data_IF_836342674032
#
_entry.id   IF_836342674032
#
_cell.length_a   1.000
_cell.length_b   1.000
_cell.length_c   1.000
_cell.angle_alpha   90.00
_cell.angle_beta   90.00
_cell.angle_gamma   90.00
#
_symmetry.space_group_name_H-M   'P 1'
#
loop_
_entity.id
_entity.type
_entity.pdbx_description
1 polymer ?
#
# COMPACT_ATOMS: atom_id res chain seq x y z
N UNK A 1 12.86 -16.94 -18.80
CA UNK A 1 13.14 -16.32 -20.29
C UNK A 1 13.22 -14.50 -20.15
N UNK A 2 13.88 -13.94 -20.59
CA UNK A 2 13.91 -12.55 -20.88
C UNK A 2 13.23 -12.03 -22.32
N UNK A 3 11.95 -11.58 -22.01
CA UNK A 3 11.04 -10.86 -23.33
C UNK A 3 11.37 -9.03 -23.23
N UNK A 4 11.80 -8.93 -24.44
CA UNK A 4 12.14 -7.46 -24.19
C UNK A 4 11.29 -6.88 -25.45
N UNK A 5 9.83 -5.57 -24.56
CA UNK A 5 8.89 -5.15 -25.39
C UNK A 5 9.14 -3.81 -25.58
N UNK A 6 8.64 -3.35 -26.32
CA UNK A 6 8.83 -1.87 -26.47
C UNK A 6 9.93 -1.41 -27.90
N UNK A 7 9.94 -2.42 -28.82
CA UNK A 7 10.78 -2.01 -30.10
C UNK A 7 9.88 -1.82 -31.05
N UNK A 8 8.77 -2.45 -31.35
CA UNK A 8 8.03 -1.82 -32.54
C UNK A 8 6.36 -1.08 -32.17
N UNK A 9 5.95 -0.50 -33.13
CA UNK A 9 5.03 0.27 -32.93
C UNK A 9 3.82 -0.13 -32.43
N UNK A 10 3.29 -1.92 -32.14
CA UNK A 10 2.56 -2.47 -31.50
C UNK A 10 2.75 -3.37 -30.15
N UNK A 11 3.28 -2.42 -28.61
CA UNK A 11 3.70 -2.79 -27.87
C UNK A 11 2.66 -3.02 -26.64
N UNK A 12 1.22 -2.72 -27.27
CA UNK A 12 0.12 -3.27 -26.42
C UNK A 12 -0.27 -4.58 -26.50
N UNK A 13 0.26 -5.22 -27.82
CA UNK A 13 -0.51 -6.57 -28.26
C UNK A 13 0.97 -7.77 -27.93
N UNK A 14 1.85 -7.02 -27.93
CA UNK A 14 3.34 -7.21 -27.57
C UNK A 14 3.62 -8.06 -26.01
N UNK A 15 2.78 -6.65 -25.00
CA UNK A 15 2.68 -7.02 -24.14
C UNK A 15 1.85 -7.62 -23.52
N UNK A 16 0.53 -8.01 -23.61
CA UNK A 16 -0.30 -9.04 -23.42
C UNK A 16 -0.44 -10.07 -24.01
N UNK A 17 0.15 -10.14 -25.29
CA UNK A 17 0.99 -11.51 -25.43
C UNK A 17 2.03 -12.31 -24.60
N UNK A 18 2.66 -11.77 -24.21
CA UNK A 18 3.64 -11.54 -23.53
C UNK A 18 3.55 -12.73 -22.57
N UNK A 19 2.61 -11.27 -21.36
CA UNK A 19 1.91 -11.49 -20.13
C UNK A 19 1.46 -13.40 -20.07
N UNK A 20 0.52 -13.56 -20.90
CA UNK A 20 -0.80 -14.48 -21.49
C UNK A 20 0.25 -15.66 -21.64
N UNK A 21 1.28 -15.56 -22.66
CA UNK A 21 2.48 -16.74 -22.91
C UNK A 21 3.23 -17.00 -21.75
N UNK A 22 3.33 -16.39 -20.85
CA UNK A 22 4.62 -16.46 -20.36
C UNK A 22 4.57 -17.58 -19.27
N UNK A 23 5.63 -18.29 -19.34
CA UNK A 23 5.99 -19.17 -18.10
C UNK A 23 6.86 -18.74 -16.44
N UNK A 24 6.67 -20.05 -15.77
CA UNK A 24 7.13 -19.67 -14.60
C UNK A 24 8.84 -19.12 -14.89
N UNK A 25 9.26 -18.07 -13.99
CA UNK A 25 10.43 -17.24 -14.00
C UNK A 25 10.68 -16.79 -15.42
N UNK A 26 9.25 -16.04 -15.97
CA UNK A 26 9.63 -15.37 -17.25
C UNK A 26 10.15 -13.77 -16.86
N UNK A 27 10.87 -13.17 -17.47
CA UNK A 27 11.27 -11.73 -16.79
C UNK A 27 10.76 -11.02 -18.35
N UNK A 28 9.84 -9.94 -18.76
CA UNK A 28 9.40 -9.55 -18.92
C UNK A 28 9.84 -7.75 -18.89
N UNK A 29 10.80 -7.61 -19.80
CA UNK A 29 11.51 -6.56 -19.72
C UNK A 29 10.79 -5.14 -20.56
N UNK A 30 10.52 -3.93 -20.40
CA UNK A 30 9.44 -2.68 -20.73
C UNK A 30 10.63 -1.53 -21.11
N UNK A 31 11.11 -1.20 -22.23
CA UNK A 31 11.31 -0.15 -22.66
C UNK A 31 10.25 1.11 -22.54
N UNK A 32 11.27 2.26 -22.18
CA UNK A 32 10.36 3.72 -21.99
C UNK A 32 9.46 3.50 -22.97
N UNK A 33 7.95 4.07 -22.53
CA UNK A 33 6.59 4.36 -23.14
C UNK A 33 5.72 4.15 -22.12
N UNK A 34 4.41 4.21 -22.70
CA UNK A 34 3.37 3.98 -22.44
C UNK A 34 2.74 2.82 -23.20
N UNK A 35 2.34 1.70 -21.97
CA UNK A 35 1.29 0.02 -22.46
C UNK A 35 -0.31 0.50 -21.93
N UNK A 36 -0.48 0.12 -23.14
CA UNK A 36 -2.26 0.55 -23.15
C UNK A 36 -2.52 1.82 -23.09
N UNK A 37 -3.96 2.41 -22.96
CA UNK A 37 -4.11 3.41 -23.17
C UNK A 37 -5.25 4.12 -22.29
N UNK A 38 -5.25 5.28 -21.83
CA UNK A 38 -5.73 5.80 -20.61
C UNK A 38 -7.37 5.27 -20.49
N UNK A 39 -7.93 5.65 -21.90
CA UNK A 39 -9.24 4.87 -22.25
C UNK A 39 -9.76 3.61 -22.37
N UNK A 40 -8.23 2.69 -22.90
CA UNK A 40 -8.87 1.20 -23.03
C UNK A 40 -7.36 0.66 -21.91
N UNK A 41 -7.74 0.65 -20.62
CA UNK A 41 -6.62 0.21 -19.93
C UNK A 41 -7.23 -1.71 -19.93
N UNK A 42 -5.92 -1.97 -19.82
CA UNK A 42 -5.73 -3.80 -19.69
C UNK A 42 -6.58 -4.23 -19.00
N UNK A 43 -6.98 -5.48 -18.65
CA UNK A 43 -7.43 -6.08 -17.64
C UNK A 43 -6.70 -7.75 -17.71
N UNK A 44 -6.22 -7.96 -16.78
CA UNK A 44 -5.18 -8.83 -16.56
C UNK A 44 -5.84 -9.88 -15.29
N UNK A 45 -5.02 -11.34 -15.33
CA UNK A 45 -4.95 -12.40 -14.15
C UNK A 45 -4.14 -12.90 -14.22
N UNK A 46 -2.96 -12.12 -13.91
CA UNK A 46 -1.61 -13.20 -13.38
C UNK A 46 -1.34 -14.54 -12.84
N UNK A 47 -1.38 -15.77 -13.66
CA UNK A 47 -1.55 -17.22 -13.16
C UNK A 47 -0.38 -17.66 -13.19
N UNK A 48 0.91 -17.32 -13.12
CA UNK A 48 2.30 -17.42 -13.18
C UNK A 48 3.09 -16.42 -12.47
N UNK A 49 4.49 -17.42 -11.98
CA UNK A 49 5.17 -16.74 -11.65
C UNK A 49 6.27 -15.83 -12.36
N UNK A 50 6.05 -14.12 -12.54
CA UNK A 50 6.52 -13.52 -13.33
C UNK A 50 7.26 -12.22 -12.90
N UNK A 51 8.12 -11.59 -13.94
CA UNK A 51 8.56 -10.14 -13.44
C UNK A 51 8.19 -9.30 -14.38
N UNK A 52 7.77 -8.05 -14.43
CA UNK A 52 7.95 -6.82 -15.23
C UNK A 52 8.45 -5.86 -14.94
N UNK A 53 9.62 -5.86 -15.56
CA UNK A 53 10.76 -4.49 -15.04
C UNK A 53 10.76 -3.60 -16.25
N UNK A 54 10.50 -1.81 -15.90
CA UNK A 54 11.05 -0.92 -16.35
C UNK A 54 12.40 -1.08 -16.68
N UNK A 55 13.07 -0.75 -18.02
CA UNK A 55 14.62 -0.89 -18.39
C UNK A 55 14.97 0.43 -18.08
N UNK A 56 14.49 2.03 -17.46
CA UNK A 56 14.68 2.72 -17.15
C UNK A 56 14.51 2.81 -15.79
N UNK A 57 15.69 3.47 -14.69
CA UNK A 57 15.69 3.73 -13.35
C UNK A 57 14.35 4.57 -13.16
N UNK A 58 14.32 5.75 -14.30
CA UNK A 58 12.92 6.60 -13.79
C UNK A 58 11.58 5.81 -14.22
N UNK A 59 10.77 5.25 -12.89
CA UNK A 59 9.79 4.77 -12.89
C UNK A 59 8.62 5.48 -13.53
N UNK A 60 9.08 6.61 -13.79
CA UNK A 60 7.67 7.73 -15.05
C UNK A 60 8.03 7.07 -16.77
N UNK A 61 8.94 6.65 -16.71
CA UNK A 61 9.50 6.60 -18.36
C UNK A 61 8.54 5.32 -18.98
N UNK A 62 7.97 4.04 -17.93
CA UNK A 62 7.30 3.15 -18.52
C UNK A 62 5.93 3.49 -17.57
N UNK A 63 5.21 3.38 -17.89
CA UNK A 63 3.38 3.74 -17.53
C UNK A 63 2.89 2.52 -18.37
N UNK A 64 2.17 1.93 -17.71
CA UNK A 64 0.80 1.05 -17.82
C UNK A 64 -0.26 0.97 -17.20
N UNK A 65 -0.89 1.09 -18.48
CA UNK A 65 -2.58 1.22 -18.33
C UNK A 65 -3.02 0.22 -17.73
N UNK A 66 -3.32 -0.77 -16.68
CA UNK A 66 -3.79 -2.24 -15.99
C UNK A 66 -4.38 -2.43 -15.46
N UNK A 67 -5.18 -2.97 -15.11
CA UNK A 67 -5.69 -4.21 -13.39
C UNK A 67 -4.89 -5.18 -13.67
N UNK A 68 -4.27 -5.25 -12.86
CA UNK A 68 -3.71 -6.65 -12.30
C UNK A 68 -4.54 -7.41 -11.15
N UNK A 69 -5.11 -8.43 -11.62
CA UNK A 69 -5.37 -9.98 -10.33
C UNK A 69 -4.58 -10.73 -10.39
N UNK A 70 -3.52 -11.19 -9.24
CA UNK A 70 -2.84 -12.15 -9.00
C UNK A 70 -3.37 -13.23 -8.41
N UNK A 71 -3.36 -14.30 -9.20
CA UNK A 71 -3.92 -15.77 -8.87
C UNK A 71 -3.36 -16.19 -7.86
N UNK A 72 -4.24 -17.22 -6.90
CA UNK A 72 -3.83 -18.12 -5.92
C UNK A 72 -2.28 -18.61 -6.06
N UNK A 73 -1.97 -18.85 -5.14
CA UNK A 73 -0.08 -18.72 -4.65
C UNK A 73 0.54 -18.31 -5.88
N UNK A 74 0.11 -17.74 -6.41
CA UNK A 74 1.36 -16.70 -7.63
C UNK A 74 2.34 -16.14 -7.20
N UNK A 75 3.52 -15.63 -7.67
CA UNK A 75 4.02 -14.83 -7.23
C UNK A 75 4.48 -13.26 -8.33
N UNK A 76 4.29 -12.37 -8.30
CA UNK A 76 4.66 -10.97 -9.03
C UNK A 76 5.60 -10.22 -8.80
N UNK A 77 6.44 -9.61 -9.79
CA UNK A 77 7.71 -8.72 -9.53
C UNK A 77 7.59 -7.29 -10.48
N UNK A 78 7.15 -6.02 -9.55
CA UNK A 78 7.26 -4.99 -10.35
C UNK A 78 8.40 -4.25 -10.03
N UNK A 79 9.15 -3.47 -11.13
CA UNK A 79 10.05 -2.73 -10.96
C UNK A 79 10.31 -1.59 -12.33
N UNK A 80 10.35 -0.71 -11.27
CA UNK A 80 10.77 0.26 -11.75
C UNK A 80 9.52 1.07 -13.09
N UNK A 81 8.37 1.07 -12.80
CA UNK A 81 7.24 1.42 -13.78
C UNK A 81 6.22 2.12 -12.49
N UNK A 82 5.24 2.96 -13.39
CA UNK A 82 4.15 3.66 -13.17
C UNK A 82 2.99 2.67 -13.59
N UNK A 83 2.13 1.91 -12.73
CA UNK A 83 1.13 1.32 -12.67
C UNK A 83 -0.25 2.19 -12.70
N UNK A 84 -1.30 2.39 -13.28
CA UNK A 84 -2.59 3.09 -13.39
C UNK A 84 -3.91 2.53 -13.70
N UNK A 85 -4.62 2.51 -13.15
CA UNK A 85 -6.12 1.79 -13.80
C UNK A 85 -6.92 3.27 -13.76
N UNK A 86 -7.71 3.18 -14.45
CA UNK A 86 -8.26 5.08 -15.04
C UNK A 86 -9.48 4.58 -15.51
N UNK A 87 -10.57 2.68 -15.67
CA UNK A 87 -11.82 2.50 -15.61
C UNK A 87 -12.50 2.26 -14.40
N UNK A 88 -13.57 2.04 -14.60
CA UNK A 88 -14.27 1.38 -13.01
C UNK A 88 -14.57 0.65 -13.11
N UNK A 89 -14.85 -0.28 -11.44
CA UNK A 89 -15.13 -1.87 -11.41
C UNK A 89 -14.19 -2.76 -11.21
N UNK A 90 -13.07 -2.86 -10.86
CA UNK A 90 -11.69 -3.24 -10.47
C UNK A 90 -10.65 -2.52 -9.63
N UNK A 91 -9.99 -3.06 -8.92
CA UNK A 91 -8.42 -2.35 -8.17
C UNK A 91 -7.52 -2.12 -9.65
N UNK A 92 -6.75 -1.53 -9.26
CA UNK A 92 -5.19 -1.21 -9.95
C UNK A 92 -4.59 -2.81 -9.61
N UNK A 93 -5.05 -3.15 -8.58
CA UNK A 93 -3.71 -4.57 -8.34
C UNK A 93 -4.96 -5.01 -7.13
N UNK A 94 -5.21 -6.67 -7.63
CA UNK A 94 -6.06 -7.11 -6.11
C UNK A 94 -5.19 -8.85 -5.81
N UNK A 95 -4.30 -9.19 -5.35
CA UNK A 95 -4.10 -10.32 -4.85
C UNK A 95 -4.91 -11.37 -3.61
N UNK A 96 -4.97 -12.49 -4.28
CA UNK A 96 -5.69 -13.32 -3.44
C UNK A 96 -4.72 -14.75 -3.31
N UNK A 97 -5.49 -15.59 -1.69
CA UNK A 97 -4.94 -16.56 -1.78
C UNK A 97 -3.37 -17.62 -2.26
N UNK A 98 -2.93 -16.63 -1.19
CA UNK A 98 -1.22 -16.94 -1.14
C UNK A 98 -0.43 -16.48 -1.70
N UNK A 99 -0.87 -15.39 -3.22
CA UNK A 99 -0.46 -14.88 -3.55
C UNK A 99 0.28 -13.57 -3.05
N UNK A 100 1.71 -13.36 -4.06
CA UNK A 100 2.71 -12.70 -3.02
C UNK A 100 3.09 -11.74 -4.54
N UNK A 101 3.24 -10.28 -3.95
CA UNK A 101 3.66 -8.99 -4.44
C UNK A 101 4.77 -8.16 -4.33
N UNK A 102 5.52 -8.14 -4.98
CA UNK A 102 6.90 -7.20 -4.91
C UNK A 102 7.35 -6.53 -5.61
N UNK A 103 7.27 -5.09 -4.92
CA UNK A 103 7.09 -3.33 -6.00
C UNK A 103 8.65 -3.01 -5.76
N UNK A 104 9.27 -2.67 -6.50
CA UNK A 104 10.73 -2.03 -6.25
C UNK A 104 10.47 -1.05 -6.90
N UNK A 105 10.60 0.30 -6.69
CA UNK A 105 10.53 1.55 -7.30
C UNK A 105 9.58 1.87 -8.15
N UNK A 106 8.66 1.47 -8.22
CA UNK A 106 7.00 1.70 -8.22
C UNK A 106 6.13 3.09 -7.99
N UNK A 107 5.06 2.97 -9.03
CA UNK A 107 4.17 3.69 -8.34
C UNK A 107 2.40 2.86 -8.90
N UNK A 108 1.78 2.83 -7.99
CA UNK A 108 0.45 2.56 -8.16
C UNK A 108 -0.55 3.30 -8.04
N UNK A 109 -1.04 3.31 -9.10
CA UNK A 109 -1.87 5.29 -8.58
C UNK A 109 -3.20 4.63 -9.52
N UNK A 110 -4.49 5.19 -8.84
CA UNK A 110 -5.94 4.93 -9.24
C UNK A 110 -6.34 6.20 -9.24
N UNK A 111 -6.36 6.56 -10.54
CA UNK A 111 -7.05 7.92 -10.35
C UNK A 111 -8.61 7.70 -11.28
N UNK A 112 -9.68 7.55 -10.60
CA UNK A 112 -10.88 7.00 -10.77
C UNK A 112 -11.70 7.35 -9.54
N UNK A 113 -12.94 7.79 -9.61
CA UNK A 113 -14.31 8.57 -8.98
C UNK A 113 -14.60 7.25 -8.29
N UNK A 114 -14.49 5.93 -8.32
CA UNK A 114 -15.55 5.08 -7.65
C UNK A 114 -14.95 4.28 -6.72
N UNK A 115 -15.54 3.54 -5.79
CA UNK A 115 -15.43 3.16 -4.56
C UNK A 115 -14.65 1.85 -4.13
N UNK A 116 -13.55 1.44 -5.26
CA UNK A 116 -12.65 0.81 -5.40
C UNK A 116 -11.33 1.02 -4.56
N UNK A 117 -10.63 0.03 -3.89
CA UNK A 117 -9.68 0.49 -3.60
C UNK A 117 -8.37 0.67 -4.59
N UNK A 118 -7.40 1.53 -4.34
CA UNK A 118 -5.97 1.11 -5.52
C UNK A 118 -5.83 -0.40 -5.17
N UNK A 119 -5.23 -0.83 -4.38
CA UNK A 119 -5.04 -2.09 -4.12
C UNK A 119 -5.84 -3.45 -2.92
N UNK A 120 -6.27 -3.82 -3.35
CA UNK A 120 -7.21 -4.87 -1.89
C UNK A 120 -6.47 -6.56 -2.34
N UNK A 121 -5.80 -6.76 -0.95
CA UNK A 121 -5.45 -8.01 -0.63
C UNK A 121 -6.02 -8.69 -0.19
N UNK A 122 -6.17 -10.07 0.02
CA UNK A 122 -6.94 -11.18 0.39
C UNK A 122 -5.78 -12.43 0.82
N UNK A 123 -5.58 -12.80 2.01
CA UNK A 123 -5.11 -13.68 2.15
C UNK A 123 -3.44 -13.85 1.75
N UNK A 124 -2.67 -12.97 1.64
CA UNK A 124 -1.62 -12.44 0.35
C UNK A 124 -0.61 -11.80 1.21
N UNK A 125 0.85 -11.79 0.32
CA UNK A 125 2.18 -11.34 0.89
C UNK A 125 2.25 -9.82 -0.14
N UNK A 126 2.52 -8.90 0.61
CA UNK A 126 2.74 -7.28 -0.39
C UNK A 126 4.75 -7.33 -0.04
N UNK A 127 5.09 -7.11 -0.56
CA UNK A 127 6.83 -5.98 -0.03
C UNK A 127 7.04 -4.77 -1.15
N UNK A 128 7.11 -3.88 -0.47
CA UNK A 128 7.32 -2.46 -1.33
C UNK A 128 8.50 -1.98 -0.57
N UNK A 129 9.35 -1.32 -1.93
CA UNK A 129 10.66 -0.95 -1.59
C UNK A 129 10.86 0.20 -2.47
N UNK A 130 10.73 1.42 -2.00
CA UNK A 130 11.35 3.25 -2.65
C UNK A 130 9.78 3.09 -3.63
N UNK A 131 8.66 3.15 -3.10
CA UNK A 131 7.38 3.10 -4.18
C UNK A 131 6.65 4.07 -3.43
N UNK A 132 5.30 4.05 -4.33
CA UNK A 132 4.33 5.13 -3.92
C UNK A 132 2.92 4.73 -4.24
N UNK A 133 1.94 4.48 -3.46
CA UNK A 133 0.60 3.72 -3.79
C UNK A 133 -0.85 4.75 -2.97
N UNK A 134 -0.88 5.59 -4.32
CA UNK A 134 -1.63 6.17 -4.48
C UNK A 134 -3.06 5.96 -5.05
N UNK A 135 -4.20 7.02 -3.99
CA UNK A 135 -5.47 6.54 -4.15
C UNK A 135 -6.23 7.90 -5.08
N UNK A 136 -7.34 8.19 -6.09
CA UNK A 136 -7.02 9.14 -6.79
C UNK A 136 -8.00 9.91 -6.19
N UNK A 137 -8.17 11.20 -6.88
CA UNK A 137 -9.19 12.24 -6.20
C UNK A 137 -10.43 12.25 -5.17
N UNK A 138 -10.66 11.26 -4.66
CA UNK A 138 -11.66 10.43 -3.94
C UNK A 138 -11.39 10.22 -2.49
N UNK A 139 -11.54 10.86 -1.40
CA UNK A 139 -10.91 11.16 -0.15
C UNK A 139 -11.65 10.51 0.61
N UNK A 140 -12.17 8.63 0.30
CA UNK A 140 -12.72 7.74 0.96
C UNK A 140 -12.06 6.52 0.49
N UNK A 141 -11.77 6.25 -0.48
CA UNK A 141 -10.95 5.23 -1.56
C UNK A 141 -9.64 4.73 -0.60
N UNK A 142 -9.35 3.35 -0.16
CA UNK A 142 -8.19 2.85 0.35
C UNK A 142 -7.27 2.71 -0.51
N UNK A 143 -5.81 3.17 -0.65
CA UNK A 143 -4.49 3.16 -1.24
C UNK A 143 -4.25 1.39 -1.04
N UNK A 144 -3.94 1.21 -0.25
CA UNK A 144 -3.74 -0.47 0.15
C UNK A 144 -4.71 -0.83 2.02
N UNK A 145 -5.00 -1.92 1.10
CA UNK A 145 -6.33 -2.49 1.80
C UNK A 145 -6.29 -4.05 1.93
N UNK A 146 -5.81 -4.61 3.51
CA UNK A 146 -4.97 -5.58 3.40
C UNK A 146 -6.46 -6.87 4.53
N UNK A 147 -6.63 -7.69 4.33
CA UNK A 147 -7.79 -8.88 5.24
C UNK A 147 -6.36 -9.79 5.21
N UNK A 148 -6.33 -10.57 5.88
CA UNK A 148 -5.44 -11.75 6.68
C UNK A 148 -4.43 -11.83 5.37
N UNK A 149 -3.56 -10.81 5.46
CA UNK A 149 -2.44 -10.49 4.17
C UNK A 149 -1.22 -9.75 5.35
N UNK A 150 -0.40 -10.16 4.87
CA UNK A 150 0.99 -9.40 5.32
C UNK A 150 1.53 -8.75 4.65
N UNK A 151 2.00 -7.59 4.66
CA UNK A 151 3.26 -6.52 4.32
C UNK A 151 4.39 -5.68 4.88
N UNK A 152 5.26 -5.87 4.25
CA UNK A 152 6.88 -5.35 4.21
C UNK A 152 6.73 -4.13 3.18
N UNK A 153 7.39 -3.05 3.99
CA UNK A 153 7.27 -1.84 3.16
C UNK A 153 8.86 -0.91 3.69
N UNK A 154 9.48 -0.47 2.80
CA UNK A 154 10.70 -0.16 3.19
C UNK A 154 10.71 1.59 2.07
N UNK A 155 10.87 2.93 2.75
CA UNK A 155 10.51 3.90 1.97
C UNK A 155 9.52 3.94 1.25
N UNK A 156 8.22 3.68 1.30
CA UNK A 156 7.52 3.87 1.07
C UNK A 156 6.40 4.44 1.12
N UNK A 157 5.13 5.40 0.20
CA UNK A 157 4.20 5.98 0.63
C UNK A 157 3.27 5.40 0.42
N UNK A 158 2.27 5.56 1.20
CA UNK A 158 0.59 5.64 1.41
C UNK A 158 -0.42 6.63 1.83
N UNK A 159 -1.03 6.73 0.60
CA UNK A 159 -2.31 7.58 0.81
C UNK A 159 -2.71 7.19 2.30
N UNK A 160 -3.67 5.91 2.00
CA UNK A 160 -4.44 5.25 2.95
C UNK A 160 -3.87 3.87 2.92
N UNK A 161 -3.74 3.36 3.90
CA UNK A 161 -3.52 2.28 4.43
C UNK A 161 -4.25 1.34 6.15
N UNK A 162 -5.06 0.41 4.86
CA UNK A 162 -6.41 -0.37 6.10
C UNK A 162 -5.50 -1.32 6.10
N UNK A 163 -6.13 -2.27 7.40
CA UNK A 163 -5.57 -3.50 7.52
C UNK A 163 -6.36 -4.31 8.38
N UNK A 164 -7.28 -5.34 8.30
CA UNK A 164 -7.59 -6.30 9.27
C UNK A 164 -7.83 -7.67 9.01
N UNK A 165 -7.16 -8.00 10.85
CA UNK A 165 -6.87 -9.43 10.48
C UNK A 165 -5.40 -9.45 10.02
N UNK A 166 -4.31 -8.58 10.01
CA UNK A 166 -2.94 -8.65 9.09
C UNK A 166 -1.86 -8.24 9.83
N UNK A 167 -0.79 -8.39 9.47
CA UNK A 167 0.50 -8.27 9.95
C UNK A 167 1.25 -7.39 8.42
N UNK A 168 1.49 -6.23 9.33
CA UNK A 168 2.74 -4.62 8.70
C UNK A 168 3.81 -4.62 9.48
N UNK A 169 4.61 -4.58 8.55
CA UNK A 169 6.40 -4.26 8.81
C UNK A 169 6.39 -2.96 8.10
N UNK A 170 6.30 -1.67 8.70
CA UNK A 170 7.04 -0.78 7.65
C UNK A 170 8.27 0.29 8.38
N UNK A 171 9.04 0.62 7.44
CA UNK A 171 10.26 1.13 7.83
C UNK A 171 10.59 2.42 6.91
N UNK A 172 10.93 3.51 7.23
CA UNK A 172 11.19 4.55 6.53
C UNK A 172 10.04 5.31 5.90
N UNK A 173 8.54 5.25 5.97
CA UNK A 173 7.46 4.79 5.44
C UNK A 173 6.73 5.98 5.45
N UNK A 174 5.28 6.47 4.45
CA UNK A 174 4.63 7.72 4.87
C UNK A 174 3.21 7.66 4.95
N UNK A 175 2.68 8.14 5.60
CA UNK A 175 1.18 7.37 5.42
C UNK A 175 0.58 8.75 5.30
N UNK A 176 0.12 9.61 4.38
CA UNK A 176 -0.78 10.92 4.12
C UNK A 176 -1.90 11.58 3.85
N UNK A 177 -2.72 10.03 4.62
CA UNK A 177 -4.14 10.46 5.18
C UNK A 177 -4.32 9.90 6.36
N UNK A 178 -4.31 8.69 5.96
CA UNK A 178 -4.71 7.78 7.16
C UNK A 178 -4.19 5.96 7.73
N UNK A 179 -4.23 5.98 8.30
CA UNK A 179 -3.68 4.64 8.70
C UNK A 179 -4.68 3.67 9.75
N UNK A 180 -5.49 3.14 9.62
CA UNK A 180 -6.20 2.11 10.32
C UNK A 180 -6.49 1.05 10.32
N UNK A 181 -6.31 -0.05 11.81
CA UNK A 181 -6.09 -1.35 11.95
C UNK A 181 -7.36 -2.02 13.01
N UNK A 182 -7.68 -2.93 12.03
CA UNK A 182 -9.25 -3.85 12.67
C UNK A 182 -8.88 -5.04 12.85
N UNK A 183 -9.63 -5.50 14.12
CA UNK A 183 -9.53 -7.51 14.15
C UNK A 183 -8.13 -8.31 14.26
N UNK A 184 -7.89 -7.54 15.20
CA UNK A 184 -6.16 -8.70 15.71
C UNK A 184 -5.25 -8.24 14.90
N UNK A 185 -5.14 -6.94 13.89
CA UNK A 185 -3.86 -6.82 13.19
C UNK A 185 -2.85 -6.33 13.95
N UNK A 186 -1.68 -6.40 13.46
CA UNK A 186 -0.41 -5.66 13.88
C UNK A 186 0.44 -4.97 12.96
N UNK A 187 0.69 -4.21 13.79
CA UNK A 187 1.90 -3.48 12.98
C UNK A 187 3.04 -2.77 13.96
N UNK A 188 4.05 -3.21 13.17
CA UNK A 188 5.38 -2.86 13.52
C UNK A 188 5.80 -1.69 12.87
N UNK A 189 6.92 -1.13 13.32
CA UNK A 189 7.28 -0.24 12.45
C UNK A 189 9.06 1.15 12.59
N UNK A 190 9.29 1.29 12.37
CA UNK A 190 10.44 2.20 12.23
C UNK A 190 10.59 3.30 11.57
N UNK A 191 10.70 4.94 12.12
CA UNK A 191 10.68 5.69 11.16
C UNK A 191 9.41 5.73 10.46
N UNK A 192 8.54 5.97 11.25
CA UNK A 192 6.87 6.32 10.40
C UNK A 192 6.23 7.59 10.42
N UNK A 193 6.03 8.61 9.42
CA UNK A 193 5.49 9.59 9.15
C UNK A 193 3.57 9.62 9.08
N UNK A 194 3.14 10.35 9.35
CA UNK A 194 1.88 10.40 9.20
C UNK A 194 1.60 11.40 9.38
N UNK A 195 1.04 12.27 7.83
CA UNK A 195 1.07 13.24 6.76
C UNK A 195 -0.54 13.85 6.78
N UNK A 196 -1.30 13.81 7.55
CA UNK A 196 -2.84 13.88 7.19
C UNK A 196 -3.41 15.31 7.17
N UNK A 197 -2.83 16.24 6.38
CA UNK A 197 -3.07 17.35 5.81
C UNK A 197 -4.12 17.82 5.41
N UNK A 198 -5.52 18.19 5.45
CA UNK A 198 -6.77 18.56 5.20
C UNK A 198 -7.54 17.47 4.39
N UNK A 199 -7.40 16.06 5.46
CA UNK A 199 -7.93 14.91 4.74
C UNK A 199 -9.71 15.34 5.86
N UNK A 200 -10.60 14.45 5.04
CA UNK A 200 -11.90 14.29 5.31
C UNK A 200 -11.96 13.28 6.80
N UNK A 201 -10.66 12.86 6.97
CA UNK A 201 -11.28 11.56 7.91
C UNK A 201 -11.03 12.11 9.31
N UNK A 202 -12.02 11.79 10.41
CA UNK A 202 -12.04 11.99 11.63
C UNK A 202 -10.76 11.34 12.62
N UNK A 203 -9.78 10.37 12.01
CA UNK A 203 -8.70 9.83 12.98
C UNK A 203 -7.25 9.86 11.75
N UNK A 204 -6.15 10.18 11.81
CA UNK A 204 -5.21 10.04 11.39
C UNK A 204 -4.27 8.48 11.38
N UNK A 205 -4.88 8.88 12.84
CA UNK A 205 -4.56 7.08 13.23
C UNK A 205 -5.59 6.12 14.32
N UNK A 206 -6.09 5.19 13.93
CA UNK A 206 -6.63 4.79 14.32
C UNK A 206 -6.90 3.40 14.59
N UNK A 207 -6.69 2.48 15.86
CA UNK A 207 -6.40 1.42 16.30
C UNK A 207 -7.18 0.47 16.76
N UNK A 208 -8.23 -0.77 16.31
CA UNK A 208 -9.23 -1.26 17.04
C UNK A 208 -9.34 -2.85 16.89
N UNK A 209 -10.43 -3.03 17.92
CA UNK A 209 -10.53 -5.07 18.33
C UNK A 209 -9.61 -5.46 18.16
N UNK A 210 -8.62 -5.56 19.82
CA UNK A 210 -7.79 -5.87 19.90
C UNK A 210 -6.62 -5.97 19.14
N UNK A 211 -6.02 -5.00 18.36
CA UNK A 211 -5.07 -5.13 17.10
C UNK A 211 -3.75 -4.02 18.32
N UNK A 212 -2.74 -4.06 17.75
CA UNK A 212 -1.15 -3.75 18.26
C UNK A 212 -0.61 -2.91 17.01
N UNK A 213 -0.26 -2.12 17.65
CA UNK A 213 0.81 -1.35 16.86
C UNK A 213 1.86 -1.10 18.01
N UNK A 214 3.58 -1.25 17.08
CA UNK A 214 4.91 -1.38 18.21
C UNK A 214 5.55 -0.89 17.15
N UNK A 215 6.72 0.32 17.45
CA UNK A 215 7.86 0.68 17.06
C UNK A 215 8.72 1.83 17.68
N UNK A 216 9.64 2.56 16.59
CA UNK A 216 10.21 3.58 17.08
C UNK A 216 9.84 4.36 16.00
N UNK A 217 10.12 5.73 16.54
CA UNK A 217 10.37 7.30 15.72
C UNK A 217 8.67 7.13 14.84
N UNK A 218 7.81 7.43 15.41
CA UNK A 218 6.26 8.02 14.94
C UNK A 218 6.26 8.89 14.58
N UNK A 219 5.98 9.75 13.98
CA UNK A 219 5.79 11.27 13.93
C UNK A 219 4.87 11.73 12.90
N UNK A 220 3.84 12.51 13.65
CA UNK A 220 3.17 13.15 13.16
C UNK A 220 3.43 14.53 12.55
N UNK A 221 3.25 14.93 11.32
CA UNK A 221 3.58 16.00 10.81
C UNK A 221 2.48 17.12 10.63
N UNK A 222 1.15 16.45 10.92
CA UNK A 222 0.34 17.59 10.92
C UNK A 222 0.28 18.50 12.75
N UNK A 223 -0.35 19.47 12.42
CA UNK A 223 -0.44 20.18 13.59
C UNK A 223 -1.43 20.36 14.81
N UNK A 224 -2.61 19.37 15.09
CA UNK A 224 -3.78 18.88 15.25
C UNK A 224 -4.30 16.99 15.38
N UNK A 225 -3.03 16.18 15.16
CA UNK A 225 -2.88 14.88 14.96
C UNK A 225 -3.68 14.33 15.97
N UNK A 226 -4.83 13.39 14.99
CA UNK A 226 -6.03 12.65 15.93
C UNK A 226 -6.11 11.10 15.78
N UNK A 227 -5.45 11.13 17.09
CA UNK A 227 -5.29 9.48 17.32
C UNK A 227 -6.41 8.90 18.41
N UNK A 228 -6.74 7.55 17.67
CA UNK A 228 -7.80 6.67 18.53
C UNK A 228 -7.32 5.35 18.64
N UNK A 229 -7.39 5.13 19.67
CA UNK A 229 -7.12 3.45 19.89
C UNK A 229 -7.90 3.17 21.17
N UNK A 230 -8.15 1.54 20.48
CA UNK A 230 -9.59 0.95 21.44
C UNK A 230 -9.60 0.08 21.70
N UNK A 231 -9.94 -0.70 22.74
CA UNK A 231 -9.60 -1.78 23.19
C UNK A 231 -8.32 -2.72 22.39
N UNK A 232 -7.43 -2.05 22.41
CA UNK A 232 -6.10 -2.53 21.76
C UNK A 232 -5.09 -2.02 22.12
N UNK A 233 -3.34 -2.39 21.59
CA UNK A 233 -1.93 -1.86 22.27
C UNK A 233 -1.67 -1.02 21.81
N UNK A 234 -1.35 0.26 22.10
CA UNK A 234 0.18 0.99 21.51
C UNK A 234 1.08 1.18 22.02
N UNK A 235 1.89 0.65 21.63
CA UNK A 235 3.81 0.84 22.54
C UNK A 235 4.46 1.68 21.68
N UNK A 236 4.88 2.75 21.94
CA UNK A 236 5.76 3.56 20.86
C UNK A 236 6.81 3.98 21.51
N UNK A 237 7.93 4.64 20.79
CA UNK A 237 9.11 4.81 21.65
C UNK A 237 9.25 6.47 20.37
N UNK A 238 10.15 7.21 21.19
CA UNK A 238 10.78 8.33 20.18
C UNK A 238 8.86 8.88 19.70
N UNK A 239 8.40 9.08 20.19
CA UNK A 239 6.48 9.62 20.14
C UNK A 239 6.73 11.19 19.39
N UNK A 240 6.53 11.63 18.23
CA UNK A 240 6.19 13.16 17.94
C UNK A 240 4.74 13.48 17.23
N UNK A 241 4.37 14.39 17.63
CA UNK A 241 4.86 15.52 18.84
C UNK A 241 4.56 14.79 20.39
N UNK A 242 4.44 15.73 21.03
CA UNK A 242 4.19 15.58 22.46
C UNK A 242 2.96 15.07 22.76
N UNK A 243 2.58 14.35 23.52
CA UNK A 243 1.07 13.97 24.09
C UNK A 243 -0.09 15.10 23.38
N UNK A 244 0.53 16.57 24.35
CA UNK A 244 0.04 17.57 24.84
C UNK A 244 -0.65 18.67 23.40
N UNK A 245 -0.31 17.90 22.47
CA UNK A 245 -0.20 18.12 21.05
C UNK A 245 -0.95 17.34 20.10
N UNK A 246 -0.98 16.65 20.47
CA UNK A 246 -1.81 15.22 20.16
C UNK A 246 -3.47 15.43 20.54
N UNK A 247 -4.48 14.66 19.58
CA UNK A 247 -5.79 14.87 20.36
C UNK A 247 -6.17 13.25 20.35
N UNK A 248 -5.43 12.72 20.94
CA UNK A 248 -4.66 11.37 21.42
C UNK A 248 -6.30 10.87 22.39
N UNK A 249 -6.88 9.95 21.80
CA UNK A 249 -8.42 9.56 22.78
C UNK A 249 -8.12 8.03 22.54
N UNK A 250 -8.13 7.35 23.89
CA UNK A 250 -8.71 5.97 24.24
C UNK A 250 -9.31 5.46 25.18
N UNK A 251 -9.39 4.38 25.00
CA UNK A 251 -10.44 3.94 26.40
C UNK A 251 -9.88 2.87 27.01
N UNK A 252 -10.59 2.47 28.33
CA UNK A 252 -10.17 1.66 29.50
C UNK A 252 -9.62 0.59 29.33
N UNK A 253 -10.10 -0.23 28.37
CA UNK A 253 -9.64 -1.76 27.82
C UNK A 253 -8.24 -1.57 26.75
N UNK A 254 -7.60 -0.27 26.39
CA UNK A 254 -6.60 -0.18 26.15
C UNK A 254 -5.52 0.12 26.66
N UNK A 255 -4.22 -0.69 26.71
CA UNK A 255 -2.90 -0.31 26.72
C UNK A 255 -2.01 0.08 25.94
N UNK A 256 -1.41 1.59 26.57
CA UNK A 256 -0.87 2.64 26.36
C UNK A 256 0.61 3.19 26.43
N UNK A 257 1.18 2.81 25.78
CA UNK A 257 2.90 2.83 26.46
C UNK A 257 3.57 4.32 25.24
N UNK A 258 3.96 5.02 25.99
CA UNK A 258 4.51 5.88 25.29
C UNK A 258 5.53 6.37 25.48
N UNK A 259 7.54 6.47 25.05
CA UNK A 259 8.05 7.21 25.46
C UNK A 259 8.51 6.32 27.11
N UNK A 260 8.50 5.18 27.21
CA UNK A 260 8.48 4.22 28.82
C UNK A 260 7.07 4.50 29.64
N UNK A 261 6.43 5.37 29.32
CA UNK A 261 5.49 5.56 30.07
C UNK A 261 3.96 5.10 29.70
N UNK A 262 3.47 4.44 31.12
CA UNK A 262 2.57 4.04 30.98
C UNK A 262 0.95 5.12 30.97
N UNK A 263 0.48 5.37 29.93
CA UNK A 263 -1.26 5.90 29.89
C UNK A 263 -1.98 5.54 30.67
N UNK A 264 -2.45 6.03 31.24
CA UNK A 264 -4.03 5.51 32.18
C UNK A 264 -4.89 6.99 32.05
N UNK A 265 -6.24 6.47 32.21
CA UNK A 265 -7.41 7.61 32.46
C UNK A 265 -7.61 8.17 33.55
N UNK A 266 -6.72 7.47 34.55
CA UNK A 266 -6.14 8.45 35.95
C UNK A 266 -5.33 9.47 35.27
N UNK A 267 -4.39 9.55 34.40
CA UNK A 267 -3.19 10.95 34.49
C UNK A 267 -3.28 11.64 33.03
N UNK A 268 -4.66 12.18 32.65
CA UNK A 268 -5.26 13.40 32.00
C UNK A 268 -6.12 14.09 32.69
#
# INVERSE_FOLDING_TARGET
MKITIGEQDDNDAQLSSAIINAQDGDVIELLPGTYFSIDDPFICTVRRNISLIGKSTNKDDVKVYCSFTIGAENIIIFKNMAITYTSDKDNTLSAYDGAEVYGDNISIDRQTSDDWDTIYGQNSFFSFKDSQILTGVKTKTIGLSLENSQLFADNTLFQLLFQKNSQTYLKNSVVSQKLELRRYSKLNFRNLTIVSNNTQFKNDLAVKSNSKVSGQDLIFANNTPQVRILKSNFDVHDFQPELEQINFKFDNESKIQVDGKILSHKNK
#
